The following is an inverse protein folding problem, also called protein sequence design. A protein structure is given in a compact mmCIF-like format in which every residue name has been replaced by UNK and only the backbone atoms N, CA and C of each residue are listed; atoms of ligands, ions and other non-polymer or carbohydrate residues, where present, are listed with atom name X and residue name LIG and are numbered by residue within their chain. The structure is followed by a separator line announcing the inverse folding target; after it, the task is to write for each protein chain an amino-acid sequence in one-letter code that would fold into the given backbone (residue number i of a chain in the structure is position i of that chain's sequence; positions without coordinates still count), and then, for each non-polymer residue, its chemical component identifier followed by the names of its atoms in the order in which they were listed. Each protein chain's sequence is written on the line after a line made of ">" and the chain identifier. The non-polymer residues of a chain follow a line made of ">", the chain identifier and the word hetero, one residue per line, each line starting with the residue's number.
data_IF_962117949208
#
_entry.id   IF_962117949208
#
_cell.length_a   1.000
_cell.length_b   1.000
_cell.length_c   1.000
_cell.angle_alpha   90.00
_cell.angle_beta   90.00
_cell.angle_gamma   90.00
#
_symmetry.space_group_name_H-M   'P 1'
#
loop_
_entity.id
_entity.type
_entity.pdbx_description
1 polymer ?
#
# COMPACT_ATOMS: atom_id res chain seq x y z
N UNK A 1 35.37 -31.25 -6.53
CA UNK A 1 34.42 -31.96 -7.27
C UNK A 1 32.85 -30.72 -7.10
N UNK A 2 32.59 -30.77 -7.90
CA UNK A 2 31.17 -29.71 -8.03
C UNK A 2 29.69 -30.01 -6.90
N UNK A 3 29.53 -29.65 -6.29
CA UNK A 3 28.30 -30.40 -5.62
C UNK A 3 26.84 -29.55 -5.54
N UNK A 4 25.87 -30.18 -6.11
CA UNK A 4 24.64 -29.61 -6.37
C UNK A 4 23.27 -29.94 -5.72
N UNK A 5 22.64 -29.08 -4.69
CA UNK A 5 21.48 -29.60 -4.10
C UNK A 5 20.37 -29.59 -4.45
N UNK A 6 19.50 -30.63 -5.14
CA UNK A 6 18.29 -29.98 -5.08
C UNK A 6 17.21 -30.21 -4.27
N UNK A 7 16.12 -29.59 -3.62
CA UNK A 7 15.14 -29.94 -2.76
C UNK A 7 14.02 -30.62 -3.60
N UNK A 8 13.15 -31.68 -2.91
CA UNK A 8 12.32 -32.53 -3.61
C UNK A 8 10.58 -32.19 -3.72
N UNK A 9 10.33 -31.54 -4.82
CA UNK A 9 9.04 -30.98 -5.27
C UNK A 9 8.40 -31.49 -4.19
N UNK A 10 7.17 -30.52 -3.76
CA UNK A 10 6.12 -31.46 -2.71
C UNK A 10 6.77 -31.83 -1.07
N UNK A 11 7.82 -31.40 -1.32
CA UNK A 11 8.67 -31.74 0.39
C UNK A 11 7.85 -30.46 1.04
N UNK A 12 8.15 -30.52 2.95
CA UNK A 12 7.58 -29.69 3.39
C UNK A 12 8.63 -28.00 3.78
N UNK A 13 9.94 -28.57 2.27
CA UNK A 13 11.22 -27.85 2.41
C UNK A 13 10.85 -27.10 1.43
N UNK A 14 9.95 -27.11 0.45
CA UNK A 14 9.97 -25.72 -1.07
C UNK A 14 9.75 -25.15 -0.94
N UNK A 15 9.71 -24.26 0.55
CA UNK A 15 9.61 -22.69 0.78
C UNK A 15 10.96 -22.26 0.71
N UNK A 16 12.18 -23.09 1.13
CA UNK A 16 13.14 -22.66 1.85
C UNK A 16 14.19 -22.35 0.42
N UNK A 17 14.83 -21.05 0.47
CA UNK A 17 15.61 -20.59 -0.44
C UNK A 17 16.78 -20.50 -0.28
N UNK A 18 18.27 -20.30 -1.18
CA UNK A 18 19.73 -20.52 -0.67
C UNK A 18 20.30 -19.20 -0.13
N UNK A 19 20.31 -19.72 1.36
CA UNK A 19 20.94 -18.21 1.69
C UNK A 19 22.20 -18.11 1.71
N UNK A 20 22.45 -16.45 1.99
CA UNK A 20 23.92 -16.03 1.78
C UNK A 20 24.60 -16.73 3.06
N UNK A 21 24.15 -17.09 4.29
CA UNK A 21 24.76 -17.94 5.37
C UNK A 21 25.35 -19.25 4.80
N UNK A 22 26.38 -19.16 4.81
CA UNK A 22 27.15 -20.92 4.47
C UNK A 22 27.19 -20.98 2.93
N UNK A 23 27.36 -22.27 3.10
CA UNK A 23 27.27 -22.46 1.17
C UNK A 23 25.86 -22.62 0.64
N UNK A 24 25.77 -21.89 -0.81
CA UNK A 24 24.53 -22.17 -1.38
C UNK A 24 24.29 -23.37 -2.09
N UNK A 25 23.21 -23.81 -2.92
CA UNK A 25 22.71 -24.82 -3.38
C UNK A 25 23.73 -25.33 -4.65
N UNK A 26 24.84 -24.61 -4.72
CA UNK A 26 25.17 -25.05 -5.51
C UNK A 26 27.18 -24.18 -4.83
N UNK A 27 28.06 -25.67 -4.88
CA UNK A 27 28.97 -25.29 -4.19
C UNK A 27 30.60 -25.97 -4.70
N UNK A 28 31.36 -26.01 -4.62
CA UNK A 28 32.77 -26.61 -5.05
C UNK A 28 33.31 -27.15 -3.67
N UNK A 29 33.70 -28.57 -3.48
CA UNK A 29 34.15 -29.46 -2.56
C UNK A 29 35.31 -30.17 -2.61
N UNK A 30 36.67 -30.54 -2.25
CA UNK A 30 37.92 -30.96 -2.05
C UNK A 30 37.32 -32.53 -1.70
N UNK A 31 37.83 -33.45 -2.15
CA UNK A 31 37.58 -34.64 -2.03
C UNK A 31 39.01 -35.43 -1.09
N UNK A 32 38.54 -36.00 -0.21
CA UNK A 32 37.38 -36.40 0.63
C UNK A 32 36.91 -35.79 1.51
N UNK A 33 35.58 -35.65 1.37
CA UNK A 33 35.00 -34.82 2.87
C UNK A 33 33.82 -34.96 3.04
N UNK A 34 33.47 -34.91 4.41
CA UNK A 34 32.41 -34.84 5.35
C UNK A 34 31.52 -34.20 5.57
N UNK A 35 30.36 -33.36 6.07
CA UNK A 35 29.58 -32.87 6.87
C UNK A 35 29.56 -31.57 6.12
N UNK A 36 28.90 -31.55 4.91
CA UNK A 36 28.95 -30.42 3.86
C UNK A 36 27.71 -29.95 4.63
N UNK A 37 27.07 -28.56 5.03
CA UNK A 37 26.51 -27.88 5.44
C UNK A 37 25.65 -26.81 4.49
N UNK A 38 24.48 -26.70 4.18
CA UNK A 38 23.85 -25.69 3.28
C UNK A 38 23.11 -24.85 3.60
N UNK A 39 23.49 -23.55 3.86
CA UNK A 39 22.62 -22.25 3.70
C UNK A 39 21.67 -22.32 3.20
N UNK A 40 20.33 -22.51 4.05
CA UNK A 40 18.86 -22.37 3.45
C UNK A 40 18.15 -21.33 4.63
N UNK A 41 17.48 -20.50 3.76
CA UNK A 41 16.70 -19.22 4.21
C UNK A 41 15.27 -19.38 4.10
N UNK A 42 14.32 -19.10 4.86
CA UNK A 42 13.16 -19.24 4.94
C UNK A 42 12.89 -17.11 4.76
N UNK A 43 12.37 -17.04 3.02
CA UNK A 43 12.07 -16.21 3.26
C UNK A 43 10.97 -15.04 3.47
N UNK A 44 10.34 -15.83 4.17
CA UNK A 44 8.92 -14.96 4.86
C UNK A 44 9.38 -14.74 6.18
N UNK A 45 10.71 -15.57 7.08
CA UNK A 45 10.64 -15.07 8.03
C UNK A 45 12.47 -14.00 8.11
N UNK A 46 12.63 -13.37 6.97
CA UNK A 46 13.32 -12.44 6.68
C UNK A 46 12.83 -11.00 7.35
N UNK A 47 13.40 -10.36 8.00
CA UNK A 47 13.34 -9.06 8.95
C UNK A 47 14.73 -8.13 8.37
N UNK A 48 14.67 -7.59 7.57
CA UNK A 48 15.61 -6.72 7.83
C UNK A 48 16.11 -5.57 9.00
N UNK A 49 17.05 -5.57 8.83
CA UNK A 49 18.06 -4.58 10.13
C UNK A 49 16.91 -3.57 10.70
N UNK A 50 16.51 -2.66 10.10
CA UNK A 50 15.98 -1.44 9.87
C UNK A 50 15.03 -1.28 9.14
N UNK A 51 13.38 -1.38 9.03
CA UNK A 51 12.25 -1.53 8.50
C UNK A 51 12.16 0.08 8.21
N UNK A 52 11.93 0.59 6.80
CA UNK A 52 10.71 1.20 6.75
C UNK A 52 9.43 0.98 7.33
N UNK A 53 8.42 1.64 8.37
CA UNK A 53 7.11 2.09 8.73
C UNK A 53 6.42 3.04 7.80
N UNK A 54 5.23 2.29 7.45
CA UNK A 54 4.31 3.49 6.67
C UNK A 54 3.16 3.53 7.58
N UNK A 55 3.01 5.20 7.60
CA UNK A 55 1.72 5.38 8.07
C UNK A 55 0.51 6.42 6.89
N UNK A 56 -0.31 5.85 7.38
CA UNK A 56 -1.34 7.33 6.22
C UNK A 56 -1.99 8.40 7.53
N UNK A 57 -2.12 9.23 6.16
CA UNK A 57 -2.26 10.81 7.02
C UNK A 57 -3.50 10.97 6.24
N UNK A 58 -4.32 11.92 7.33
CA UNK A 58 -5.85 12.24 6.81
C UNK A 58 -5.82 13.82 6.27
N UNK A 59 -6.24 14.09 5.55
CA UNK A 59 -6.50 15.73 4.77
C UNK A 59 -7.66 16.06 4.95
N UNK A 60 -8.05 17.62 5.14
CA UNK A 60 -9.08 17.86 5.59
C UNK A 60 -9.93 18.12 4.01
N UNK A 61 -10.61 17.73 3.75
CA UNK A 61 -11.33 18.43 2.10
C UNK A 61 -11.56 17.27 1.27
N UNK A 62 -12.26 17.73 0.11
CA UNK A 62 -12.19 16.62 -0.94
C UNK A 62 -11.08 16.75 -1.55
N UNK A 63 -10.12 16.09 -1.81
CA UNK A 63 -8.64 16.28 -2.28
C UNK A 63 -8.95 15.76 -3.92
N UNK A 64 -10.36 16.07 -4.57
CA UNK A 64 -10.14 15.61 -6.27
C UNK A 64 -10.78 16.60 -6.71
N UNK A 65 -10.89 18.05 -5.54
CA UNK A 65 -11.65 19.85 -5.82
C UNK A 65 -10.58 20.11 -6.29
N UNK A 66 -11.03 21.08 -7.56
CA UNK A 66 -10.01 22.02 -8.18
C UNK A 66 -10.02 23.31 -7.19
N UNK A 67 -8.25 23.25 -6.67
CA UNK A 67 -7.40 24.05 -5.92
C UNK A 67 -7.92 23.54 -4.27
N UNK A 68 -8.05 22.54 -4.28
CA UNK A 68 -8.39 21.98 -2.75
C UNK A 68 -6.82 21.46 -2.29
N UNK A 69 -6.51 21.66 -1.41
CA UNK A 69 -5.08 21.94 -0.30
C UNK A 69 -5.09 20.57 0.41
N UNK A 70 -6.13 19.60 0.08
CA UNK A 70 -5.55 18.40 0.28
C UNK A 70 -5.20 17.51 -0.77
N UNK A 71 -5.41 18.02 -2.09
CA UNK A 71 -5.16 17.45 -3.38
C UNK A 71 -3.67 17.09 -3.07
N UNK A 72 -2.55 18.40 -2.99
CA UNK A 72 -0.96 18.25 -2.82
C UNK A 72 -0.51 17.64 -1.45
N UNK A 73 -1.54 17.18 -0.59
CA UNK A 73 -0.75 17.08 0.63
C UNK A 73 -0.76 15.38 0.99
N UNK A 74 0.11 15.13 1.70
CA UNK A 74 0.76 13.69 2.09
C UNK A 74 -0.49 13.20 2.40
N UNK A 75 -0.67 12.17 2.28
CA UNK A 75 -1.96 11.25 2.95
C UNK A 75 -1.36 9.31 3.07
N UNK A 76 0.17 9.29 2.60
CA UNK A 76 1.02 8.62 2.63
C UNK A 76 1.86 8.44 3.18
N UNK A 77 3.04 8.04 4.20
CA UNK A 77 4.23 8.31 4.28
C UNK A 77 5.11 6.84 5.08
N UNK A 78 6.49 6.93 4.52
CA UNK A 78 7.29 6.44 5.16
C UNK A 78 8.35 6.83 6.35
N UNK A 79 8.88 5.95 7.18
CA UNK A 79 9.84 6.55 8.13
C UNK A 79 10.78 5.41 8.38
N UNK A 80 11.96 5.05 8.28
CA UNK A 80 12.96 4.19 9.08
C UNK A 80 12.30 4.02 10.57
N UNK A 81 12.28 2.57 10.77
CA UNK A 81 12.11 1.84 12.00
C UNK A 81 13.14 2.83 13.19
N UNK A 82 14.68 2.88 13.34
CA UNK A 82 15.07 3.37 13.78
C UNK A 82 15.57 5.08 13.32
N UNK A 83 14.53 5.57 13.09
CA UNK A 83 14.97 7.08 12.70
C UNK A 83 14.83 7.70 13.84
N UNK A 84 15.47 8.97 13.87
CA UNK A 84 15.65 9.91 15.69
C UNK A 84 15.33 10.81 14.95
N UNK A 85 14.81 11.14 13.86
CA UNK A 85 14.45 12.64 13.17
C UNK A 85 13.72 12.12 12.12
N UNK A 86 12.61 13.35 12.72
CA UNK A 86 11.68 12.89 11.53
C UNK A 86 11.44 13.74 10.22
N UNK A 87 11.78 13.08 9.38
CA UNK A 87 11.64 13.12 8.20
C UNK A 87 11.33 12.27 7.30
N UNK A 88 10.07 12.65 6.96
CA UNK A 88 8.90 11.10 6.36
C UNK A 88 9.66 11.12 4.79
N UNK A 89 9.76 10.13 4.55
CA UNK A 89 9.67 10.14 2.60
C UNK A 89 8.55 9.96 2.09
N UNK A 90 7.95 10.71 1.17
CA UNK A 90 6.44 10.98 0.77
C UNK A 90 6.00 9.75 -0.22
N UNK A 91 4.92 9.24 0.07
CA UNK A 91 4.67 7.82 -0.52
C UNK A 91 3.44 8.47 -1.65
N UNK A 92 2.61 9.17 -0.86
CA UNK A 92 1.10 9.67 -1.91
C UNK A 92 0.60 10.84 -1.71
N UNK A 93 0.21 11.45 -3.03
CA UNK A 93 -0.57 12.62 -2.41
C UNK A 93 -2.22 12.15 -1.84
N UNK A 94 -2.96 13.15 -1.48
CA UNK A 94 -4.32 13.22 -1.55
C UNK A 94 -5.33 13.26 -3.22
N UNK A 95 -4.97 13.93 -4.02
CA UNK A 95 -5.13 13.15 -5.75
C UNK A 95 -5.28 12.43 -6.01
N UNK A 96 -4.07 11.44 -5.43
CA UNK A 96 -4.19 9.98 -5.73
C UNK A 96 -4.48 9.04 -5.66
N UNK A 97 -4.93 9.22 -3.96
CA UNK A 97 -5.24 8.48 -2.88
C UNK A 97 -6.20 8.32 -2.21
N UNK A 98 -6.67 9.54 -1.64
CA UNK A 98 -7.01 10.54 -0.91
C UNK A 98 -7.16 9.53 0.80
N UNK A 99 -8.26 9.57 1.35
CA UNK A 99 -8.16 8.71 2.48
C UNK A 99 -8.56 7.23 2.37
N UNK A 100 -7.06 6.43 3.05
CA UNK A 100 -7.07 5.45 2.95
C UNK A 100 -6.29 5.11 4.74
N UNK A 101 -6.44 3.70 4.43
CA UNK A 101 -6.52 3.47 5.71
C UNK A 101 -6.75 1.02 5.16
N UNK A 102 -5.79 0.79 6.23
CA UNK A 102 -5.89 -0.63 5.89
C UNK A 102 -4.73 -1.14 4.65
N UNK A 103 -3.01 -1.23 4.99
CA UNK A 103 -2.38 -1.52 4.24
C UNK A 103 -1.90 -3.05 4.34
N UNK A 104 -1.33 -3.34 3.19
CA UNK A 104 -0.71 -4.96 2.79
C UNK A 104 0.47 -4.49 1.75
N UNK A 105 1.87 -5.09 2.53
CA UNK A 105 3.16 -4.80 1.71
C UNK A 105 3.38 -6.25 1.37
N UNK A 106 3.42 -6.25 -0.06
CA UNK A 106 4.04 -7.66 -0.63
C UNK A 106 5.68 -7.79 -1.01
N UNK A 107 6.29 -8.26 -0.85
CA UNK A 107 7.50 -8.36 -0.81
C UNK A 107 8.12 -8.94 -2.05
N UNK A 108 7.20 -9.67 -2.69
CA UNK A 108 7.83 -10.34 -4.35
C UNK A 108 7.71 -9.74 -5.33
N UNK A 109 6.65 -8.27 -4.75
CA UNK A 109 6.35 -7.82 -6.35
C UNK A 109 6.41 -5.95 -5.09
N UNK A 110 7.17 -6.09 -4.48
CA UNK A 110 7.71 -4.78 -3.99
C UNK A 110 6.51 -3.62 -3.74
N UNK A 111 4.89 -4.19 -3.45
CA UNK A 111 4.31 -3.26 -3.26
C UNK A 111 3.28 -2.70 -2.59
N UNK A 112 3.06 -1.70 -2.21
CA UNK A 112 2.17 -1.69 -0.84
C UNK A 112 0.77 -1.32 -1.42
N UNK A 113 -0.36 -2.73 -1.16
CA UNK A 113 -2.05 -1.80 -1.44
C UNK A 113 -2.29 -1.54 -0.34
N UNK A 114 -3.30 -0.58 -1.05
CA UNK A 114 -4.09 0.59 0.23
C UNK A 114 -5.15 0.42 0.17
N UNK A 115 -6.56 0.21 0.99
CA UNK A 115 -7.76 0.63 0.65
C UNK A 115 -8.39 1.82 1.18
N UNK A 116 -9.58 2.15 0.47
CA UNK A 116 -10.32 3.65 0.67
C UNK A 116 -10.83 3.72 1.84
N UNK A 117 -10.65 4.61 2.85
CA UNK A 117 -11.87 4.59 4.34
C UNK A 117 -12.59 5.68 4.58
N UNK A 118 -13.84 5.55 5.02
CA UNK A 118 -14.38 6.49 5.37
C UNK A 118 -14.00 7.21 6.27
N UNK A 119 -13.48 8.15 6.63
CA UNK A 119 -13.60 9.19 7.66
C UNK A 119 -13.85 10.66 7.62
N UNK A 120 -14.42 10.97 8.79
CA UNK A 120 -15.04 12.31 8.63
C UNK A 120 -14.22 13.37 8.06
N UNK A 121 -14.63 14.07 6.81
CA UNK A 121 -13.24 15.56 6.45
C UNK A 121 -12.86 15.08 6.03
N UNK A 122 -12.18 13.85 5.72
CA UNK A 122 -11.29 13.63 5.14
C UNK A 122 -11.90 12.99 3.10
N UNK A 123 -11.77 13.35 2.28
CA UNK A 123 -12.49 12.70 0.98
C UNK A 123 -11.31 11.80 0.36
N UNK A 124 -12.29 11.03 -0.45
CA UNK A 124 -12.02 9.72 -1.32
C UNK A 124 -10.67 10.11 -2.36
N UNK A 125 -9.94 9.00 -2.82
CA UNK A 125 -9.37 9.23 -3.86
C UNK A 125 -9.97 9.01 -5.13
N UNK A 126 -9.68 8.80 -6.56
CA UNK A 126 -10.32 8.84 -7.78
C UNK A 126 -11.47 7.68 -7.86
N UNK A 127 -10.61 6.22 -6.91
CA UNK A 127 -11.76 5.24 -7.40
C UNK A 127 -12.79 5.03 -5.67
N UNK A 128 -13.39 6.14 -5.25
CA UNK A 128 -13.87 6.59 -4.33
C UNK A 128 -14.33 5.08 -3.23
N UNK A 129 -15.14 5.38 -2.97
CA UNK A 129 -15.39 4.27 -1.69
C UNK A 129 -14.92 2.79 -1.57
N UNK A 130 -14.88 2.41 -2.77
CA UNK A 130 -14.50 0.96 -3.36
C UNK A 130 -12.96 0.75 -3.57
N UNK A 131 -12.36 2.35 -3.60
CA UNK A 131 -10.66 1.92 -4.49
C UNK A 131 -9.91 1.29 -3.29
N UNK A 132 -9.17 0.28 -4.02
CA UNK A 132 -7.78 -0.16 -3.89
C UNK A 132 -6.87 0.34 -4.57
N UNK A 133 -5.85 1.19 -3.41
CA UNK A 133 -4.79 1.61 -4.34
C UNK A 133 -3.58 1.12 -4.59
N UNK A 134 -2.54 0.86 -5.16
CA UNK A 134 -1.51 0.29 -5.21
C UNK A 134 -0.04 1.43 -5.33
N UNK A 135 0.94 0.96 -4.73
CA UNK A 135 2.13 2.14 -4.49
C UNK A 135 3.23 1.28 -4.77
N UNK A 136 4.04 1.25 -5.57
CA UNK A 136 5.25 -0.10 -6.35
C UNK A 136 6.41 1.02 -6.02
N UNK A 137 7.62 -0.09 -5.54
CA UNK A 137 8.44 0.38 -5.04
C UNK A 137 9.89 -0.18 -6.18
N UNK A 138 9.22 -1.06 -7.07
CA UNK A 138 10.24 -1.97 -7.72
C UNK A 138 11.31 -1.27 -8.47
N UNK A 139 10.48 0.06 -9.49
CA UNK A 139 11.31 1.40 -9.78
C UNK A 139 11.73 1.71 -8.44
N UNK A 140 12.94 2.66 -8.72
CA UNK A 140 13.63 3.45 -7.55
C UNK A 140 13.18 4.55 -6.55
N UNK A 141 11.98 4.83 -7.54
CA UNK A 141 10.90 5.85 -6.90
C UNK A 141 9.64 5.36 -6.99
N UNK A 142 8.35 5.42 -5.72
CA UNK A 142 7.67 4.99 -5.41
C UNK A 142 6.35 5.32 -6.36
N UNK A 143 5.45 4.59 -7.35
CA UNK A 143 4.84 4.68 -8.32
C UNK A 143 3.20 4.61 -7.62
N UNK A 144 2.65 5.49 -7.74
CA UNK A 144 0.61 5.61 -7.37
C UNK A 144 0.55 5.13 -8.51
N UNK A 145 -0.71 3.85 -8.16
CA UNK A 145 -1.85 3.74 -9.57
C UNK A 145 -3.21 2.85 -8.71
N UNK A 146 -4.11 3.38 -9.24
CA UNK A 146 -5.29 2.66 -9.32
C UNK A 146 -4.78 1.59 -9.11
N UNK A 147 -5.33 0.24 -8.37
CA UNK A 147 -5.31 -1.16 -8.40
C UNK A 147 -6.57 -1.72 -9.14
N UNK A 148 -7.96 -1.95 -8.13
CA UNK A 148 -9.32 -2.15 -7.88
C UNK A 148 -10.13 -1.32 -7.84
N UNK A 149 -11.12 -0.86 -8.31
CA UNK A 149 -12.20 -0.54 -7.77
C UNK A 149 -13.71 -1.62 -7.78
N UNK A 150 -13.49 -2.10 -6.86
CA UNK A 150 -14.90 -3.03 -5.73
C UNK A 150 -16.28 -2.68 -6.68
N UNK A 151 -16.46 -1.21 -6.20
CA UNK A 151 -17.84 -0.79 -7.08
C UNK A 151 -18.04 -1.29 -8.65
N UNK A 152 -17.19 -0.77 -9.02
CA UNK A 152 -17.04 -1.48 -10.49
C UNK A 152 -17.45 -2.84 -10.46
N UNK A 153 -16.89 -3.79 -9.95
CA UNK A 153 -16.95 -5.47 -9.90
C UNK A 153 -17.83 -5.51 -9.39
N UNK A 154 -19.47 -4.52 -9.03
CA UNK A 154 -19.94 -4.89 -7.84
C UNK A 154 -20.38 -5.32 -6.69
N UNK A 155 -18.93 -4.91 -6.20
CA UNK A 155 -19.32 -5.81 -4.66
C UNK A 155 -19.78 -4.35 -3.92
N UNK A 156 -21.19 -4.52 -3.10
CA UNK A 156 -21.35 -4.19 -2.05
C UNK A 156 -20.50 -2.67 -1.08
N UNK A 157 -20.71 -1.93 -1.51
CA UNK A 157 -19.16 -0.77 -0.34
C UNK A 157 -20.10 -0.23 0.41
N UNK A 158 -21.28 0.52 0.32
CA UNK A 158 -22.27 0.93 0.60
C UNK A 158 -22.14 2.62 -0.49
N UNK A 159 -23.17 3.37 0.09
CA UNK A 159 -23.04 4.87 -0.62
C UNK A 159 -21.82 5.56 0.00
N UNK A 160 -21.49 6.43 -0.99
CA UNK A 160 -20.51 7.38 -0.12
C UNK A 160 -21.87 8.29 0.26
N UNK A 161 -21.83 8.14 2.21
CA UNK A 161 -22.82 9.39 2.99
C UNK A 161 -22.53 10.95 2.71
N UNK A 162 -21.54 11.10 1.61
CA UNK A 162 -21.35 12.46 1.35
C UNK A 162 -21.54 12.53 0.30
N UNK A 163 -22.23 12.19 -0.91
CA UNK A 163 -23.05 12.26 -1.77
C UNK A 163 -24.59 11.98 -1.30
N UNK A 164 -24.84 12.77 -1.08
CA UNK A 164 -26.39 13.31 -0.72
C UNK A 164 -26.97 13.71 -1.82
N UNK A 165 -28.03 13.34 -2.34
CA UNK A 165 -29.20 13.68 -3.59
C UNK A 165 -29.50 15.16 -3.32
N UNK A 166 -28.92 16.40 -3.86
CA UNK A 166 -29.86 17.30 -3.42
C UNK A 166 -29.34 18.27 -2.78
N UNK A 167 -28.18 18.22 -2.54
CA UNK A 167 -26.92 19.67 -1.91
C UNK A 167 -25.75 19.25 -2.55
N UNK A 168 -25.39 20.40 -3.22
CA UNK A 168 -24.19 20.33 -3.66
C UNK A 168 -23.30 20.97 -2.88
N UNK A 169 -22.05 20.25 -3.39
CA UNK A 169 -20.96 19.91 -1.85
C UNK A 169 -20.78 21.39 -1.91
N UNK A 170 -20.14 21.24 -0.90
CA UNK A 170 -19.84 22.90 0.05
C UNK A 170 -18.31 23.31 -0.93
N UNK A 171 -18.53 23.84 -2.35
CA UNK A 171 -17.52 24.14 -3.17
C UNK A 171 -17.70 24.58 -4.52
N UNK A 172 -19.31 24.39 -4.95
CA UNK A 172 -19.90 24.93 -5.88
C UNK A 172 -20.41 26.18 -5.84
N UNK A 173 -19.82 27.22 -6.47
CA UNK A 173 -20.78 28.69 -6.89
C UNK A 173 -21.87 28.55 -7.23
N UNK A 174 -22.88 28.48 -6.45
CA UNK A 174 -24.24 28.31 -6.98
C UNK A 174 -24.97 29.35 -7.99
N UNK A 175 -25.30 28.79 -9.00
CA UNK A 175 -25.95 29.10 -9.90
C UNK A 175 -27.29 28.27 -10.52
N UNK A 176 -27.91 28.20 -9.46
CA UNK A 176 -29.08 27.06 -9.06
C UNK A 176 -29.69 27.24 -7.86
N UNK A 177 -31.34 27.98 -8.30
CA UNK A 177 -32.12 28.00 -7.12
C UNK A 177 -32.65 27.09 -6.63
N UNK A 178 -32.56 27.57 -4.73
CA UNK A 178 -32.82 26.66 -4.04
C UNK A 178 -34.12 26.88 -3.64
N UNK A 179 -34.75 25.41 -3.58
CA UNK A 179 -35.79 25.31 -3.27
C UNK A 179 -36.71 25.53 -1.55
N UNK A 180 -37.26 26.52 -0.90
CA UNK A 180 -37.46 26.66 0.12
C UNK A 180 -37.62 25.81 1.47
N UNK A 181 -36.40 25.99 1.70
CA UNK A 181 -36.57 24.62 3.46
C UNK A 181 -37.80 24.96 4.32
N UNK A 182 -38.41 23.76 4.41
CA UNK A 182 -39.73 23.36 5.03
C UNK A 182 -39.12 23.10 6.96
N UNK A 183 -39.33 24.23 7.82
CA UNK A 183 -38.87 23.71 8.94
C UNK A 183 -39.65 22.39 9.50
N UNK A 184 -38.76 21.97 10.28
CA UNK A 184 -39.49 20.63 11.08
C UNK A 184 -39.04 21.16 12.42
N UNK A 185 -40.61 20.69 13.16
CA UNK A 185 -40.70 20.92 14.69
C UNK A 185 -40.39 21.91 15.44
#
# INVERSE_FOLDING_TARGET
>A
MRVELTLPPGSPFDHLRPGAAGRTTTFFATGPTSGLDVGLNVPIDYCQANPDVMTTCFLHGDPLHAGSLAADGDTVVSVDYDRTVMSPNHLAIGSEVGAVWGAAYQRSSQSLFLAAVLKRHAGFGPLGIGGLYRIDFSSGSPVVSDFIDLTALGIGVGTDPRDVPGEDPPGNGATGNEPARQPHL
#
